data_IF_703843941929
#
_entry.id   IF_703843941929
#
_cell.length_a   1.000
_cell.length_b   1.000
_cell.length_c   1.000
_cell.angle_alpha   90.00
_cell.angle_beta   90.00
_cell.angle_gamma   90.00
#
_symmetry.space_group_name_H-M   'P 1'
#
loop_
_entity.id
_entity.type
_entity.pdbx_description
1 polymer ?
#
# COMPACT_ATOMS: atom_id res chain seq x y z
N UNK A 1 15.18 -9.32 -8.43
CA UNK A 1 14.60 -8.52 -8.67
C UNK A 1 14.81 -6.97 -8.71
N UNK A 2 14.75 -6.11 -9.09
CA UNK A 2 15.18 -4.72 -9.05
C UNK A 2 13.55 -3.83 -8.33
N UNK A 3 14.11 -3.32 -7.61
CA UNK A 3 12.46 -2.38 -6.82
C UNK A 3 11.64 -1.97 -6.86
N UNK A 4 12.20 -1.50 -8.54
CA UNK A 4 10.59 -0.87 -9.59
C UNK A 4 9.72 -2.11 -9.70
N UNK A 5 10.07 -3.34 -9.57
CA UNK A 5 9.11 -4.51 -9.92
C UNK A 5 8.46 -4.82 -8.74
N UNK A 6 8.67 -4.06 -7.44
CA UNK A 6 7.88 -4.58 -6.13
C UNK A 6 6.64 -3.76 -6.60
N UNK A 7 6.79 -2.21 -6.66
CA UNK A 7 5.87 -1.26 -7.55
C UNK A 7 4.69 -2.00 -8.45
N UNK A 8 5.29 -2.17 -9.26
CA UNK A 8 4.27 -3.03 -10.70
C UNK A 8 3.34 -3.99 -10.17
N UNK A 9 4.07 -5.09 -8.89
CA UNK A 9 3.37 -6.50 -8.40
C UNK A 9 2.32 -5.77 -7.43
N UNK A 10 2.71 -4.54 -6.75
CA UNK A 10 1.58 -3.93 -6.23
C UNK A 10 0.62 -3.25 -6.35
N UNK A 11 1.03 -2.85 -8.04
CA UNK A 11 0.03 -2.10 -9.14
C UNK A 11 -1.05 -3.25 -9.57
N UNK A 12 -0.50 -4.47 -9.46
CA UNK A 12 -0.86 -5.18 -10.42
C UNK A 12 -2.39 -5.74 -9.22
N UNK A 13 -1.67 -6.36 -7.85
CA UNK A 13 -2.54 -6.38 -6.60
C UNK A 13 -3.56 -5.79 -6.38
N UNK A 14 -2.89 -4.24 -6.36
CA UNK A 14 -4.61 -3.26 -6.78
C UNK A 14 -5.54 -3.64 -7.60
N UNK A 15 -4.98 -3.73 -9.19
CA UNK A 15 -6.18 -3.28 -10.02
C UNK A 15 -6.83 -5.21 -10.51
N UNK A 16 -6.24 -5.88 -10.12
CA UNK A 16 -6.60 -7.38 -10.04
C UNK A 16 -8.00 -7.24 -9.86
N UNK A 17 -9.00 -8.00 -11.13
CA UNK A 17 -10.30 -8.20 -10.87
C UNK A 17 -11.32 -6.76 -10.55
N UNK A 18 -10.69 -5.74 -10.96
CA UNK A 18 -10.95 -4.35 -11.18
C UNK A 18 -11.70 -3.89 -12.44
N UNK A 19 -12.66 -3.06 -12.33
CA UNK A 19 -13.03 -2.39 -13.85
C UNK A 19 -12.75 -1.08 -14.03
N UNK A 20 -12.90 -0.18 -12.73
CA UNK A 20 -12.77 1.15 -12.58
C UNK A 20 -11.92 1.64 -11.47
N UNK A 21 -11.28 2.89 -11.56
CA UNK A 21 -10.28 3.46 -10.28
C UNK A 21 -11.06 4.52 -10.16
N UNK A 22 -11.18 5.67 -9.54
CA UNK A 22 -11.23 6.93 -9.11
C UNK A 22 -10.70 7.44 -7.59
N UNK A 23 -9.86 8.87 -7.84
CA UNK A 23 -9.58 9.42 -6.84
C UNK A 23 -10.43 9.85 -5.92
N UNK A 24 -9.80 9.44 -4.86
CA UNK A 24 -10.42 10.43 -3.59
C UNK A 24 -9.69 11.69 -2.80
N UNK A 25 -9.25 12.12 -3.14
CA UNK A 25 -8.72 13.32 -2.95
C UNK A 25 -8.43 14.42 -4.31
N UNK A 26 -7.72 15.34 -3.52
CA UNK A 26 -7.81 16.39 -5.07
C UNK A 26 -6.20 16.52 -5.34
N UNK A 27 -5.46 15.62 -5.40
CA UNK A 27 -4.01 15.63 -6.08
C UNK A 27 -3.37 16.62 -6.28
N UNK A 28 -3.02 17.19 -4.65
CA UNK A 28 -3.19 18.34 -4.97
C UNK A 28 -1.49 18.13 -3.37
N UNK A 29 -1.27 17.27 -3.40
CA UNK A 29 -0.17 16.94 -2.03
C UNK A 29 0.47 15.67 -2.62
N UNK A 30 1.55 15.16 -1.47
CA UNK A 30 2.17 14.14 -1.86
C UNK A 30 1.67 12.68 -1.13
N UNK A 31 0.28 12.53 -0.81
CA UNK A 31 -0.41 12.08 -0.63
C UNK A 31 -1.64 11.26 -1.39
N UNK A 32 -2.43 10.28 -1.56
CA UNK A 32 -3.19 9.82 -2.93
C UNK A 32 -3.93 9.15 -2.03
N UNK A 33 -5.40 8.90 -2.51
CA UNK A 33 -6.12 7.71 -2.09
C UNK A 33 -7.40 7.52 -3.23
N UNK A 34 -7.06 6.86 -3.81
CA UNK A 34 -7.53 6.10 -5.01
C UNK A 34 -8.63 4.95 -4.66
N UNK A 35 -10.16 5.01 -4.86
CA UNK A 35 -10.82 4.34 -4.62
C UNK A 35 -10.95 2.76 -5.97
N UNK A 36 -10.82 1.49 -5.49
CA UNK A 36 -11.00 0.31 -6.96
C UNK A 36 -12.01 -0.32 -7.00
N UNK A 37 -13.20 0.08 -7.79
CA UNK A 37 -14.51 -0.68 -8.21
C UNK A 37 -14.28 -1.94 -9.00
N UNK A 38 -15.70 -3.08 -8.47
CA UNK A 38 -15.69 -3.63 -9.21
C UNK A 38 -17.34 -3.97 -9.44
N UNK A 39 -17.94 -3.94 -11.05
CA UNK A 39 -19.47 -3.91 -11.14
C UNK A 39 -19.81 -2.57 -10.36
N UNK A 40 -19.56 -1.37 -10.59
CA UNK A 40 -19.75 -0.48 -9.75
C UNK A 40 -20.14 -0.41 -8.17
N UNK A 41 -19.54 -0.90 -7.43
CA UNK A 41 -18.70 -0.60 -6.05
C UNK A 41 -17.54 -0.94 -5.48
N UNK A 42 -17.39 0.11 -4.55
CA UNK A 42 -15.76 -0.25 -3.87
C UNK A 42 -15.60 -1.23 -3.58
N UNK A 43 -14.45 -1.72 -3.87
CA UNK A 43 -13.85 -3.81 -3.35
C UNK A 43 -12.45 -2.95 -2.50
N UNK A 44 -11.66 -2.10 -2.96
CA UNK A 44 -10.27 -1.86 -2.40
C UNK A 44 -10.02 -0.15 -2.06
N UNK A 45 -9.23 0.28 -1.61
CA UNK A 45 -8.91 1.32 -1.51
C UNK A 45 -7.14 1.26 -0.98
N UNK A 46 -6.24 2.35 -2.41
CA UNK A 46 -5.16 2.19 -2.52
C UNK A 46 -4.82 3.59 -1.57
N UNK A 47 -3.83 3.60 -0.67
CA UNK A 47 -3.47 4.42 -0.62
C UNK A 47 -1.83 5.12 -0.38
N UNK A 48 -1.51 6.15 -0.50
CA UNK A 48 0.01 6.04 -1.38
C UNK A 48 0.40 7.61 -0.14
N UNK A 49 1.85 7.27 0.25
CA UNK A 49 2.55 8.62 0.62
C UNK A 49 3.82 8.38 -0.10
N UNK A 50 3.65 9.60 -0.59
CA UNK A 50 5.19 10.06 -1.68
C UNK A 50 6.08 10.80 -1.45
N UNK A 51 5.85 10.78 -0.07
CA UNK A 51 7.32 11.76 0.35
C UNK A 51 8.53 10.95 0.95
N UNK A 52 9.40 11.85 0.41
CA UNK A 52 10.69 11.53 0.39
C UNK A 52 11.33 11.41 1.27
N UNK A 53 12.34 10.18 1.65
CA UNK A 53 12.87 10.21 2.94
C UNK A 53 14.38 8.95 3.11
N UNK A 54 15.51 9.16 3.28
CA UNK A 54 16.81 9.07 2.93
C UNK A 54 17.34 8.29 4.03
N UNK A 55 16.85 9.39 5.47
CA UNK A 55 17.80 9.46 6.86
C UNK A 55 17.30 10.59 7.37
N UNK A 56 17.19 10.38 8.57
CA UNK A 56 16.88 11.12 9.96
C UNK A 56 15.38 10.28 10.69
N UNK A 57 14.82 10.95 11.04
CA UNK A 57 13.26 11.01 11.84
C UNK A 57 12.25 10.52 10.66
N UNK A 58 11.76 9.40 9.90
CA UNK A 58 10.60 8.91 8.84
C UNK A 58 9.31 9.83 9.02
N UNK A 59 8.52 10.78 8.42
CA UNK A 59 8.23 11.15 8.87
C UNK A 59 6.53 9.89 8.82
N UNK A 60 5.66 10.71 8.47
CA UNK A 60 4.19 9.62 8.75
C UNK A 60 2.85 10.48 8.76
N UNK A 61 2.27 9.80 7.44
CA UNK A 61 0.69 10.88 7.43
C UNK A 61 -0.03 9.60 8.32
N UNK A 62 -1.54 10.09 8.74
CA UNK A 62 -2.47 9.03 9.18
C UNK A 62 -4.10 9.63 7.55
N UNK A 63 -4.23 8.35 7.08
CA UNK A 63 -5.91 8.37 6.49
C UNK A 63 -6.37 7.68 7.15
N UNK A 64 -8.10 8.49 7.20
CA UNK A 64 -9.09 7.82 7.75
C UNK A 64 -10.07 7.61 6.73
N UNK A 65 -10.43 6.55 6.33
CA UNK A 65 -11.67 6.23 5.31
C UNK A 65 -12.89 6.10 5.99
N UNK A 66 -13.86 6.58 5.52
CA UNK A 66 -15.30 6.43 6.17
C UNK A 66 -16.07 5.78 5.03
N UNK A 67 -17.30 5.86 5.26
CA UNK A 67 -18.93 5.25 4.47
C UNK A 67 -18.34 3.31 4.50
N UNK A 68 -17.80 3.17 5.67
CA UNK A 68 -17.64 1.94 5.51
C UNK A 68 -19.02 1.04 6.18
N UNK A 69 -19.66 0.14 5.50
CA UNK A 69 -20.30 -0.99 6.12
C UNK A 69 -19.76 -2.01 7.14
N UNK A 70 -18.68 -2.94 7.14
CA UNK A 70 -18.15 -3.77 7.43
C UNK A 70 -17.29 -3.46 8.46
N UNK A 71 -17.23 -4.30 10.00
CA UNK A 71 -16.49 -4.03 10.92
C UNK A 71 -15.52 -3.90 10.94
N UNK A 72 -14.74 -4.76 9.72
CA UNK A 72 -12.64 -4.81 9.89
C UNK A 72 -12.38 -4.49 8.29
N UNK A 73 -11.46 -4.12 8.03
CA UNK A 73 -11.03 -4.12 6.61
C UNK A 73 -9.41 -4.93 7.34
N UNK A 74 -9.01 -5.86 5.63
CA UNK A 74 -7.59 -5.88 5.55
C UNK A 74 -7.08 -5.39 4.94
N UNK A 75 -5.68 -5.54 5.11
CA UNK A 75 -4.73 -4.56 4.14
C UNK A 75 -3.24 -5.21 4.01
N UNK A 76 -2.70 -4.68 2.61
CA UNK A 76 -1.47 -5.16 2.59
C UNK A 76 -0.85 -4.14 2.26
N UNK A 77 0.82 -3.88 2.72
CA UNK A 77 1.42 -2.94 2.85
C UNK A 77 3.04 -2.99 2.01
N UNK A 78 3.28 -1.99 1.15
CA UNK A 78 4.39 -2.22 0.21
C UNK A 78 5.19 -0.84 1.24
N UNK A 79 6.49 -1.45 1.66
CA UNK A 79 7.52 -0.98 2.14
C UNK A 79 8.72 -0.52 1.94
N UNK A 80 9.61 -0.04 2.33
CA UNK A 80 11.46 -0.41 1.92
C UNK A 80 11.83 0.50 3.03
N UNK A 81 13.13 0.12 3.21
CA UNK A 81 13.72 0.95 4.37
C UNK A 81 14.09 2.76 4.23
N UNK A 82 13.90 2.81 2.45
CA UNK A 82 14.08 4.43 2.14
C UNK A 82 13.46 4.30 0.79
N UNK A 83 13.02 5.67 0.42
CA UNK A 83 13.23 5.95 -0.83
C UNK A 83 14.09 6.00 -1.71
N UNK A 84 14.88 5.40 -1.97
CA UNK A 84 16.08 5.12 -2.45
C UNK A 84 16.87 3.82 -2.42
N UNK A 85 16.22 2.93 -1.95
CA UNK A 85 16.30 1.62 -1.71
C UNK A 85 16.58 0.74 -2.55
N UNK A 86 17.48 -0.26 -2.85
CA UNK A 86 18.06 -1.00 -3.75
C UNK A 86 18.47 -2.38 -3.43
N UNK A 87 18.01 -3.33 -4.45
CA UNK A 87 18.38 -4.48 -3.87
C UNK A 87 19.60 -5.41 -3.86
N UNK A 88 20.48 -4.41 -4.80
CA UNK A 88 21.88 -4.97 -4.61
C UNK A 88 22.82 -3.98 -3.36
N UNK A 89 21.85 -3.38 -2.97
CA UNK A 89 22.69 -3.05 -1.42
C UNK A 89 21.87 -3.52 -0.11
N UNK A 90 21.41 -4.78 -0.58
CA UNK A 90 20.52 -5.15 0.80
C UNK A 90 19.31 -4.74 1.15
N UNK A 91 18.70 -3.48 0.68
CA UNK A 91 17.66 -2.24 0.79
C UNK A 91 16.38 -3.08 0.35
N UNK A 92 15.80 -4.15 0.20
CA UNK A 92 14.97 -5.00 -0.15
C UNK A 92 14.04 -4.37 0.33
N UNK A 93 13.07 -3.71 -0.40
CA UNK A 93 11.28 -3.65 -0.65
C UNK A 93 10.47 -4.68 -0.46
N UNK A 94 9.33 -4.86 0.78
CA UNK A 94 8.47 -5.70 0.96
C UNK A 94 7.23 -5.49 0.45
N UNK A 95 6.31 -6.49 -0.23
CA UNK A 95 5.02 -6.26 -0.02
C UNK A 95 4.36 -7.53 0.75
N UNK A 96 3.55 -6.66 1.75
CA UNK A 96 2.59 -7.56 2.88
C UNK A 96 3.94 -8.52 3.66
N UNK A 97 4.66 -8.01 3.93
CA UNK A 97 6.52 -8.58 4.82
C UNK A 97 7.08 -9.55 3.77
N UNK A 98 6.25 -9.55 2.31
CA UNK A 98 7.37 -10.66 1.38
C UNK A 98 8.48 -9.96 0.55
N UNK A 99 9.15 -10.39 0.18
CA UNK A 99 10.40 -10.11 -0.92
C UNK A 99 10.30 -11.09 -2.02
N UNK A 100 10.96 -11.01 -3.15
CA UNK A 100 11.26 -11.92 -3.80
C UNK A 100 12.76 -12.60 -3.81
N UNK A 101 12.98 -13.29 -3.47
CA UNK A 101 14.45 -14.13 -4.12
C UNK A 101 15.31 -13.51 -4.91
N UNK A 102 16.66 -13.28 -4.76
CA UNK A 102 17.61 -12.80 -5.68
C UNK A 102 17.80 -13.84 -6.68
N UNK A 103 17.37 -14.23 -8.12
CA UNK A 103 17.99 -14.95 -9.22
C UNK A 103 16.52 -15.94 -9.29
N UNK A 104 15.63 -16.01 -8.19
CA UNK A 104 14.79 -17.09 -8.19
C UNK A 104 13.64 -16.58 -8.87
N UNK A 105 13.19 -15.49 -8.21
CA UNK A 105 11.78 -14.52 -8.32
C UNK A 105 11.09 -15.13 -7.78
N UNK A 106 11.45 -16.44 -6.27
CA UNK A 106 10.44 -16.59 -5.82
C UNK A 106 10.37 -15.56 -4.82
N UNK A 107 8.79 -15.68 -4.34
CA UNK A 107 7.97 -14.99 -3.08
C UNK A 107 9.26 -15.60 -1.66
N UNK A 108 9.54 -14.76 -0.79
CA UNK A 108 10.07 -15.34 0.27
C UNK A 108 9.42 -14.50 1.03
N UNK A 109 9.71 -15.35 2.53
CA UNK A 109 8.77 -14.81 4.11
C UNK A 109 7.43 -15.32 3.89
N UNK A 110 6.99 -14.77 5.88
CA UNK A 110 5.49 -14.71 6.02
C UNK A 110 5.02 -13.80 5.56
N UNK A 111 3.68 -13.97 5.06
CA UNK A 111 2.55 -12.91 4.51
C UNK A 111 2.38 -12.11 5.85
N UNK A 112 2.33 -11.22 5.92
CA UNK A 112 1.38 -10.03 7.09
C UNK A 112 0.19 -9.60 6.40
N UNK A 113 -0.69 -9.53 6.83
CA UNK A 113 -2.21 -9.20 6.69
C UNK A 113 -2.00 -7.70 7.65
N UNK A 114 -2.67 -6.83 7.62
CA UNK A 114 -2.95 -5.77 8.25
C UNK A 114 -4.31 -5.89 9.07
N UNK A 115 -5.05 -5.66 9.84
CA UNK A 115 -6.61 -5.42 10.27
C UNK A 115 -6.82 -4.57 11.18
N UNK A 116 -7.86 -3.70 10.02
CA UNK A 116 -7.94 -1.68 10.49
C UNK A 116 -9.63 -2.75 11.46
N UNK A 117 -10.05 -1.98 12.30
CA UNK A 117 -11.23 -2.24 12.67
C UNK A 117 -11.86 -1.05 12.42
N UNK A 118 -13.23 -1.22 11.89
CA UNK A 118 -14.31 -0.45 11.58
C UNK A 118 -15.34 0.19 12.77
N UNK A 119 -15.00 0.99 13.09
CA UNK A 119 -15.59 1.83 14.14
C UNK A 119 -16.54 3.37 13.62
N UNK A 120 -17.52 3.22 13.60
CA UNK A 120 -18.61 4.33 13.01
C UNK A 120 -18.24 4.70 11.60
N UNK A 121 -18.39 3.44 11.20
CA UNK A 121 -18.26 3.17 9.37
C UNK A 121 -17.24 4.14 9.07
N UNK A 122 -15.84 4.22 10.09
CA UNK A 122 -14.41 4.49 9.74
C UNK A 122 -13.51 3.73 10.19
N UNK A 123 -12.09 3.74 9.65
CA UNK A 123 -10.94 3.45 9.93
C UNK A 123 -10.11 4.38 9.76
N UNK A 124 -8.96 3.96 10.66
CA UNK A 124 -7.94 4.88 9.92
C UNK A 124 -6.34 3.82 10.04
N UNK A 125 -5.80 4.36 9.22
CA UNK A 125 -4.06 3.70 8.93
C UNK A 125 -3.17 5.20 8.68
N UNK A 126 -2.21 4.41 9.12
CA UNK A 126 -0.80 5.44 9.18
C UNK A 126 0.49 5.04 8.46
N UNK A 127 0.38 5.51 7.41
CA UNK A 127 1.93 5.04 5.92
C UNK A 127 2.92 6.08 6.39
N UNK A 128 3.94 5.34 6.49
CA UNK A 128 5.06 5.96 6.34
C UNK A 128 5.91 7.12 4.95
N UNK A 129 6.41 7.74 5.22
CA UNK A 129 7.04 8.10 3.84
C UNK A 129 7.38 7.35 2.89
N UNK A 130 7.39 7.14 1.80
CA UNK A 130 7.50 6.04 0.66
C UNK A 130 6.77 4.81 0.78
N UNK A 131 5.67 5.04 1.20
CA UNK A 131 4.91 3.80 1.82
C UNK A 131 3.89 3.78 0.74
N UNK A 132 3.01 2.50 0.53
CA UNK A 132 1.97 2.38 0.08
C UNK A 132 0.75 0.92 0.69
N UNK A 133 -0.45 1.48 0.79
CA UNK A 133 -0.90 0.06 1.64
C UNK A 133 -2.40 0.42 0.53
N UNK A 134 -2.47 -1.33 0.40
CA UNK A 134 -3.84 -1.79 -0.26
C UNK A 134 -4.97 -2.42 0.83
N UNK A 135 -5.86 -1.36 0.91
CA UNK A 135 -7.34 -1.94 2.18
C UNK A 135 -7.93 -2.42 1.06
N UNK A 136 -8.76 -3.96 1.70
CA UNK A 136 -9.58 -4.90 1.36
C UNK A 136 -11.16 -4.20 2.23
N UNK A 137 -11.83 -4.45 1.34
CA UNK A 137 -13.18 -3.42 1.87
C UNK A 137 -14.13 -4.83 2.33
#
# INVERSE_FOLDING_TARGET
MGSPYYGAYFATMALANADQIAPLDDQTTSYAAYAIYKDGAPVKVLLYNSDYYTSGTRPSQTFTLGGLSSSSVTAKRLTAPYSTSRVDRGQDPTVAGQKFGNGTCTIQGTEVIETGTVSSGQVTFTLAASEALLVYL
#
